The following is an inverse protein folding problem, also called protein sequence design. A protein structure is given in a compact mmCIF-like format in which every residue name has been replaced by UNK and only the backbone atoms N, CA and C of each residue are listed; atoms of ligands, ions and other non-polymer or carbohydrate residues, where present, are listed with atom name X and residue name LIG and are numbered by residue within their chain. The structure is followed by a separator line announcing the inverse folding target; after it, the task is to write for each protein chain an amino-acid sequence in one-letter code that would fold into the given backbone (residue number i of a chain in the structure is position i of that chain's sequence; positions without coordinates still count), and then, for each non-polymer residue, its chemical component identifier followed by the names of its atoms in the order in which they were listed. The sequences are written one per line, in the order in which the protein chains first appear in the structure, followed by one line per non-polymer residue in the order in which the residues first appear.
data_IF_564140180726
#
_entry.id   IF_564140180726
#
_cell.length_a   1.000
_cell.length_b   1.000
_cell.length_c   1.000
_cell.angle_alpha   90.00
_cell.angle_beta   90.00
_cell.angle_gamma   90.00
#
_symmetry.space_group_name_H-M   'P 1'
#
loop_
_entity.id
_entity.type
_entity.pdbx_description
1 polymer ?
#
# COMPACT_ATOMS: atom_id res chain seq x y z
N UNK A 1 -13.53 -24.35 12.03
CA UNK A 1 -13.11 -23.49 12.73
C UNK A 1 -11.62 -22.56 11.60
N UNK A 2 -12.28 -21.72 10.62
CA UNK A 2 -10.96 -21.41 10.17
C UNK A 2 -9.86 -21.11 10.85
N UNK A 3 -8.75 -21.38 10.91
CA UNK A 3 -7.31 -21.45 11.86
C UNK A 3 -7.00 -19.86 11.78
N UNK A 4 -6.17 -19.27 12.83
CA UNK A 4 -6.06 -18.02 12.96
C UNK A 4 -5.10 -17.49 11.43
N UNK A 5 -4.11 -18.40 11.17
CA UNK A 5 -3.26 -18.55 10.13
C UNK A 5 -3.95 -17.43 8.61
N UNK A 6 -5.16 -18.42 8.49
CA UNK A 6 -6.08 -18.02 7.25
C UNK A 6 -6.03 -16.83 7.02
N UNK A 7 -6.56 -15.74 8.48
CA UNK A 7 -6.85 -14.49 8.32
C UNK A 7 -5.67 -13.44 8.58
N UNK A 8 -4.43 -14.06 8.78
CA UNK A 8 -2.79 -13.77 9.23
C UNK A 8 -2.40 -13.36 7.21
N UNK A 9 -3.14 -14.82 6.39
CA UNK A 9 -2.38 -14.72 5.40
C UNK A 9 -3.40 -13.68 4.00
N UNK A 10 -4.61 -13.65 4.59
CA UNK A 10 -5.54 -12.84 4.23
C UNK A 10 -5.03 -11.66 4.62
N UNK A 11 -4.83 -10.95 5.37
CA UNK A 11 -4.66 -9.78 5.73
C UNK A 11 -3.54 -9.67 5.54
N UNK A 12 -2.54 -10.47 5.53
CA UNK A 12 -0.83 -9.86 5.30
C UNK A 12 -0.95 -9.71 4.00
N UNK A 13 -1.52 -9.99 2.80
CA UNK A 13 -1.30 -10.19 1.27
C UNK A 13 -1.46 -8.14 1.40
N UNK A 14 -2.48 -7.56 2.55
CA UNK A 14 -3.31 -6.30 1.79
C UNK A 14 -2.20 -5.33 2.89
N UNK A 15 -1.21 -6.02 4.02
CA UNK A 15 -0.44 -5.37 4.95
C UNK A 15 0.89 -5.44 3.55
N UNK A 16 1.35 -6.08 3.22
CA UNK A 16 2.47 -5.71 2.51
C UNK A 16 2.53 -5.14 1.19
N UNK A 17 1.27 -5.47 0.51
CA UNK A 17 1.27 -4.88 -1.12
C UNK A 17 1.23 -3.34 -0.72
N UNK A 18 0.04 -2.74 1.07
CA UNK A 18 0.00 -1.19 1.12
C UNK A 18 1.66 -0.84 1.48
N UNK A 19 2.23 -1.40 2.14
CA UNK A 19 3.68 -1.37 2.50
C UNK A 19 4.73 -0.67 1.11
N UNK A 20 4.65 -2.19 -0.06
CA UNK A 20 5.32 -1.63 -0.87
C UNK A 20 4.91 -0.73 -1.41
N UNK A 21 3.37 -0.10 -1.59
CA UNK A 21 2.96 1.05 -2.53
C UNK A 21 3.39 2.52 -1.78
N UNK A 22 3.34 2.34 -0.39
CA UNK A 22 3.97 3.27 0.86
C UNK A 22 5.36 3.59 0.50
N UNK A 23 6.08 2.69 0.22
CA UNK A 23 7.42 2.79 0.05
C UNK A 23 8.27 3.34 -1.16
N UNK A 24 7.23 2.73 -2.36
CA UNK A 24 7.24 3.33 -3.69
C UNK A 24 7.02 4.69 -3.69
N UNK A 25 5.51 5.28 -2.74
CA UNK A 25 5.46 6.80 -2.64
C UNK A 25 6.69 7.67 -2.64
N UNK A 26 7.46 6.71 -1.04
CA UNK A 26 8.38 7.63 -0.80
C UNK A 26 9.71 8.03 -1.89
N UNK A 27 9.46 7.04 -2.57
CA UNK A 27 10.41 7.32 -3.62
C UNK A 27 10.35 8.25 -4.40
N UNK A 28 8.36 8.57 -5.19
CA UNK A 28 8.18 9.36 -5.74
C UNK A 28 8.01 10.13 -5.10
N UNK A 29 7.72 10.78 -3.40
CA UNK A 29 7.83 12.03 -3.31
C UNK A 29 9.07 12.42 -3.19
N UNK A 30 10.63 11.40 -3.01
CA UNK A 30 11.28 11.77 -3.25
C UNK A 30 12.29 12.46 -4.49
N UNK A 31 11.71 11.87 -5.41
CA UNK A 31 11.84 12.82 -7.03
C UNK A 31 10.55 13.61 -6.87
N UNK A 32 9.70 14.03 -6.42
CA UNK A 32 9.20 14.70 -6.97
C UNK A 32 9.23 16.53 -6.02
N UNK A 33 9.63 16.18 -5.23
CA UNK A 33 10.39 17.37 -3.83
C UNK A 33 11.84 17.04 -3.73
N UNK A 34 12.37 17.99 -4.82
CA UNK A 34 14.20 17.63 -4.35
C UNK A 34 14.50 18.72 -3.61
N UNK A 35 13.66 19.96 -3.56
CA UNK A 35 14.04 21.01 -3.11
C UNK A 35 13.32 21.64 -1.59
N UNK A 36 12.66 20.43 -0.72
CA UNK A 36 12.37 20.66 0.42
C UNK A 36 13.14 20.54 1.73
N UNK A 37 14.07 21.28 2.45
CA UNK A 37 15.18 21.51 3.64
C UNK A 37 14.41 20.05 4.58
N UNK A 38 15.42 19.40 4.57
CA UNK A 38 15.21 17.76 5.43
C UNK A 38 15.73 18.04 6.58
N UNK A 39 15.00 17.95 7.65
CA UNK A 39 15.74 17.93 9.10
C UNK A 39 16.03 16.58 9.66
N UNK A 40 15.79 15.96 9.19
CA UNK A 40 15.99 14.24 9.19
C UNK A 40 16.54 13.46 8.14
N UNK A 41 17.82 13.60 8.00
CA UNK A 41 18.26 12.19 7.39
C UNK A 41 18.57 10.84 8.11
N UNK A 42 17.59 10.48 7.10
CA UNK A 42 17.14 8.51 7.99
C UNK A 42 18.74 8.39 7.41
N UNK A 43 19.68 7.66 8.44
CA UNK A 43 20.79 6.55 8.68
C UNK A 43 21.03 5.60 7.73
N UNK A 44 21.48 5.60 6.65
CA UNK A 44 21.34 4.23 5.48
C UNK A 44 20.57 4.67 4.49
N UNK A 45 19.67 5.61 4.35
CA UNK A 45 18.88 6.15 3.39
C UNK A 45 19.80 6.17 1.93
N UNK A 46 19.84 5.18 0.59
CA UNK A 46 18.16 4.69 0.31
C UNK A 46 18.71 3.20 0.93
N UNK A 47 19.61 2.40 1.23
CA UNK A 47 19.83 1.24 1.32
C UNK A 47 18.41 0.80 2.07
N UNK A 48 18.18 1.32 3.40
CA UNK A 48 16.92 1.11 4.15
C UNK A 48 15.28 0.73 3.80
N UNK A 49 15.61 1.86 2.92
CA UNK A 49 14.05 1.49 1.82
C UNK A 49 14.19 0.37 0.65
N UNK A 50 15.11 0.15 0.32
CA UNK A 50 14.99 -1.24 -0.82
C UNK A 50 15.40 -2.40 -0.58
N UNK A 51 16.16 -2.60 0.74
CA UNK A 51 15.93 -3.55 1.48
C UNK A 51 14.25 -3.87 2.10
N UNK A 52 13.85 -3.18 2.16
CA UNK A 52 11.75 -3.39 2.86
C UNK A 52 11.71 -3.73 2.11
N UNK A 53 11.23 -2.85 0.80
CA UNK A 53 10.40 -3.47 -0.28
C UNK A 53 11.01 -4.96 -1.02
N UNK A 54 12.24 -5.64 -0.65
CA UNK A 54 12.15 -6.33 -1.26
C UNK A 54 12.13 -7.82 -0.09
N UNK A 55 12.12 -7.44 1.30
CA UNK A 55 11.34 -8.43 1.93
C UNK A 55 9.85 -8.12 2.20
N UNK A 56 8.95 -7.17 1.61
CA UNK A 56 7.82 -6.54 1.69
C UNK A 56 6.82 -7.87 0.14
N UNK A 57 7.97 -7.72 -0.92
CA UNK A 57 7.62 -8.43 -2.16
C UNK A 57 7.90 -9.74 -1.77
N UNK A 58 8.75 -9.99 -1.16
CA UNK A 58 9.52 -11.92 -0.43
C UNK A 58 7.94 -12.08 0.11
N UNK A 59 7.54 -11.75 1.33
CA UNK A 59 6.66 -12.00 1.70
C UNK A 59 5.28 -11.99 1.31
N UNK A 60 5.34 -11.12 0.04
CA UNK A 60 3.65 -10.94 -0.83
C UNK A 60 3.65 -11.83 -1.93
N UNK A 61 4.87 -12.49 -2.66
CA UNK A 61 5.02 -13.70 -3.33
C UNK A 61 4.87 -14.89 -2.51
N UNK A 62 6.01 -15.12 -1.49
CA UNK A 62 5.37 -16.28 -0.48
C UNK A 62 4.33 -16.75 -0.21
N UNK A 63 3.28 -15.42 0.24
CA UNK A 63 1.77 -15.88 0.65
C UNK A 63 0.99 -16.12 -0.87
N UNK A 64 1.27 -15.54 -1.90
CA UNK A 64 0.42 -15.58 -3.48
C UNK A 64 1.17 -16.77 -3.15
N UNK A 65 1.66 -18.39 -3.32
CA UNK A 65 1.81 -19.34 -3.57
C UNK A 65 1.55 -20.05 -2.57
N UNK A 66 1.75 -19.66 -0.82
CA UNK A 66 1.15 -20.60 -0.30
C UNK A 66 -0.16 -21.03 0.10
N UNK A 67 -1.23 -19.61 -0.45
CA UNK A 67 -2.46 -19.23 -0.05
C UNK A 67 -3.01 -18.52 -0.90
N UNK A 68 -3.21 -19.62 -2.18
CA UNK A 68 -3.78 -17.95 -3.65
C UNK A 68 -4.81 -18.17 -3.75
N UNK A 69 -6.14 -19.04 -2.73
CA UNK A 69 -7.44 -17.88 -3.13
C UNK A 69 -7.61 -16.81 -1.92
N UNK A 70 -6.97 -16.98 -0.76
CA UNK A 70 -6.91 -15.66 0.03
C UNK A 70 -6.43 -14.52 -0.05
N UNK A 71 -4.67 -14.67 -0.97
CA UNK A 71 -4.62 -13.68 -1.62
C UNK A 71 -5.25 -13.20 -2.48
N UNK A 72 -6.22 -13.77 -3.33
CA UNK A 72 -7.00 -13.20 -4.24
C UNK A 72 -8.64 -12.65 -3.96
N UNK A 73 -8.72 -12.71 -2.69
CA UNK A 73 -9.40 -12.38 -1.47
C UNK A 73 -9.24 -10.99 -1.23
N UNK A 74 -7.94 -11.00 -0.76
CA UNK A 74 -7.34 -10.07 -0.49
C UNK A 74 -7.05 -8.96 -1.56
N UNK A 75 -6.64 -9.41 -2.48
CA UNK A 75 -6.14 -8.58 -3.88
C UNK A 75 -7.60 -7.52 -4.21
N UNK A 76 -8.91 -8.79 -4.40
CA UNK A 76 -10.43 -8.08 -4.82
C UNK A 76 -10.65 -7.09 -4.29
N UNK A 77 -10.47 -7.06 -2.35
CA UNK A 77 -10.91 -6.84 -1.33
C UNK A 77 -10.32 -4.94 -1.50
N UNK A 78 -8.83 -4.85 -2.27
CA UNK A 78 -8.22 -3.86 -2.26
C UNK A 78 -8.29 -3.29 -3.75
N UNK A 79 -8.64 -3.85 -4.78
CA UNK A 79 -9.04 -3.39 -5.89
C UNK A 79 -10.13 -2.06 -5.78
N UNK A 80 -11.72 -2.99 -4.94
CA UNK A 80 -12.78 -3.13 -4.50
C UNK A 80 -12.78 -1.14 -3.84
N UNK A 81 -11.24 -0.83 -3.02
CA UNK A 81 -10.78 0.54 -2.48
C UNK A 81 -10.91 1.82 -3.71
N UNK A 82 -10.37 1.11 -4.61
CA UNK A 82 -10.26 2.07 -6.30
C UNK A 82 -11.28 2.94 -6.22
N UNK A 83 -12.53 2.22 -7.11
CA UNK A 83 -13.87 2.46 -7.17
C UNK A 83 -14.34 3.55 -6.25
N UNK A 84 -14.66 3.10 -4.97
CA UNK A 84 -14.67 3.67 -3.56
C UNK A 84 -14.18 4.88 -3.89
N UNK A 85 -12.93 4.97 -3.65
CA UNK A 85 -12.27 6.50 -3.99
C UNK A 85 -12.80 7.60 -4.83
N UNK A 86 -12.92 6.50 -6.38
CA UNK A 86 -13.72 7.46 -7.28
C UNK A 86 -14.77 8.53 -6.94
N UNK A 87 -15.39 7.34 -6.33
CA UNK A 87 -17.06 7.75 -6.44
C UNK A 87 -16.97 8.39 -4.77
N UNK A 88 -16.17 8.35 -3.53
CA UNK A 88 -15.96 9.54 -2.24
C UNK A 88 -15.35 10.57 -3.25
N UNK A 89 -14.76 10.63 -3.95
CA UNK A 89 -13.75 12.00 -4.62
C UNK A 89 -15.05 13.06 -5.42
N UNK A 90 -15.93 12.35 -6.51
CA UNK A 90 -16.81 12.89 -7.15
C UNK A 90 -17.54 13.62 -5.94
N UNK A 91 -18.37 13.13 -4.91
CA UNK A 91 -18.81 13.47 -3.60
C UNK A 91 -18.91 14.75 -3.37
N UNK A 92 -17.08 14.47 -2.78
CA UNK A 92 -16.43 15.99 -2.55
C UNK A 92 -16.45 16.93 -3.25
N UNK A 93 -16.27 16.90 -5.01
CA UNK A 93 -16.19 17.43 -5.86
C UNK A 93 -17.86 18.74 -5.82
N UNK A 94 -18.99 17.36 -5.75
CA UNK A 94 -20.54 18.04 -5.90
C UNK A 94 -20.61 19.17 -4.70
N UNK A 95 -19.81 18.85 -3.26
CA UNK A 95 -20.49 19.80 -2.09
C UNK A 95 -19.53 20.65 -2.13
N UNK A 96 -18.24 21.10 -2.66
CA UNK A 96 -17.86 22.09 -2.77
C UNK A 96 -18.27 23.23 -4.12
N UNK A 97 -18.69 23.03 -4.75
CA UNK A 97 -19.48 23.42 -5.69
C UNK A 97 -20.80 23.78 -5.35
N UNK A 98 -21.40 23.84 -4.19
CA UNK A 98 -22.80 24.07 -3.78
C UNK A 98 -22.76 25.32 -2.78
N UNK A 99 -21.31 25.58 -2.46
CA UNK A 99 -20.89 26.49 -1.92
C UNK A 99 -20.88 27.96 -1.89
N UNK A 100 -21.13 27.96 -3.26
CA UNK A 100 -20.84 29.43 -4.53
C UNK A 100 -22.07 29.61 -5.24
#
# INVERSE_FOLDING_TARGET
WGTFNQLLFFTGIAVWLFFALAVAGIFILRYKFPHVERPFKVWGYPIVPAVFVLICAALAINTLFFYPIESLLGLCLMISGVPVFILSQRRKEKETGRID
#
